data_IF_333573083228
#
_entry.id   IF_333573083228
#
_cell.length_a   1.000
_cell.length_b   1.000
_cell.length_c   1.000
_cell.angle_alpha   90.00
_cell.angle_beta   90.00
_cell.angle_gamma   90.00
#
_symmetry.space_group_name_H-M   'P 1'
#
loop_
_entity.id
_entity.type
_entity.pdbx_description
1 polymer ?
#
# COMPACT_ATOMS: atom_id res chain seq x y z
N UNK A 1 50.71 -33.33 -9.82
CA UNK A 1 50.53 -31.38 -9.39
C UNK A 1 49.53 -30.96 -10.22
N UNK A 2 49.59 -31.02 -11.41
CA UNK A 2 48.52 -30.77 -12.39
C UNK A 2 47.46 -30.75 -12.03
N UNK A 3 46.81 -32.41 -11.47
CA UNK A 3 45.39 -32.84 -11.26
C UNK A 3 45.18 -32.15 -10.06
N UNK A 4 45.86 -32.20 -8.86
CA UNK A 4 45.66 -31.63 -7.75
C UNK A 4 45.34 -30.14 -7.66
N UNK A 5 46.02 -29.10 -8.64
CA UNK A 5 45.54 -27.79 -9.11
C UNK A 5 44.26 -27.62 -9.54
N UNK A 6 44.05 -28.66 -10.41
CA UNK A 6 42.26 -28.54 -11.02
C UNK A 6 41.73 -28.87 -10.32
N UNK A 7 41.57 -30.32 -9.08
CA UNK A 7 40.60 -30.41 -8.15
C UNK A 7 39.96 -29.07 -7.60
N UNK A 8 41.18 -28.28 -6.80
CA UNK A 8 40.90 -27.28 -6.02
C UNK A 8 40.72 -26.23 -6.73
N UNK A 9 40.33 -25.67 -8.09
CA UNK A 9 40.18 -24.81 -8.92
C UNK A 9 38.67 -25.22 -9.00
N UNK A 10 38.26 -26.49 -9.09
CA UNK A 10 36.85 -27.01 -9.32
C UNK A 10 36.27 -26.79 -7.84
N UNK A 11 36.67 -27.04 -6.97
CA UNK A 11 36.08 -27.15 -5.44
C UNK A 11 36.18 -25.56 -5.06
N UNK A 12 37.13 -24.63 -5.65
CA UNK A 12 36.56 -23.72 -4.98
C UNK A 12 35.10 -22.58 -5.95
N UNK A 13 35.08 -23.43 -7.30
CA UNK A 13 34.44 -22.73 -8.59
C UNK A 13 32.74 -23.04 -7.83
N UNK A 14 32.68 -24.63 -7.53
CA UNK A 14 31.42 -25.20 -6.49
C UNK A 14 31.04 -24.61 -5.59
N UNK A 15 32.03 -24.16 -4.46
CA UNK A 15 31.77 -22.99 -3.24
C UNK A 15 31.49 -21.79 -3.72
N UNK A 16 31.66 -21.03 -5.00
CA UNK A 16 31.58 -19.55 -5.03
C UNK A 16 30.02 -19.69 -5.63
N UNK A 17 29.81 -21.07 -6.78
CA UNK A 17 28.40 -21.30 -7.31
C UNK A 17 27.36 -21.07 -6.05
N UNK A 18 27.99 -22.04 -5.38
CA UNK A 18 26.91 -21.95 -3.78
C UNK A 18 26.74 -21.09 -3.06
N UNK A 19 27.77 -20.11 -2.61
CA UNK A 19 26.87 -18.93 -2.42
C UNK A 19 26.41 -17.74 -3.30
N UNK A 20 26.70 -17.89 -4.24
CA UNK A 20 25.97 -17.13 -5.38
C UNK A 20 24.27 -17.65 -5.48
N UNK A 21 24.11 -19.13 -5.28
CA UNK A 21 22.89 -19.19 -4.96
C UNK A 21 21.42 -19.38 -3.63
N UNK A 22 22.67 -19.43 -2.37
CA UNK A 22 22.22 -18.48 -1.23
C UNK A 22 22.12 -17.13 -1.34
N UNK A 23 23.19 -16.07 -2.08
CA UNK A 23 22.16 -14.64 -2.18
C UNK A 23 21.37 -14.59 -3.03
N UNK A 24 21.10 -15.36 -3.91
CA UNK A 24 19.97 -15.43 -5.02
C UNK A 24 18.52 -16.02 -4.20
N UNK A 25 18.67 -17.13 -3.51
CA UNK A 25 17.33 -17.12 -2.54
C UNK A 25 17.23 -16.28 -1.63
N UNK A 26 17.86 -15.75 -0.51
CA UNK A 26 17.96 -14.88 -0.21
C UNK A 26 17.30 -13.22 -0.06
N UNK A 27 17.71 -12.91 -1.51
CA UNK A 27 17.43 -11.84 -2.53
C UNK A 27 15.51 -12.50 -2.96
N UNK A 28 15.29 -13.13 -3.63
CA UNK A 28 14.25 -13.67 -4.04
C UNK A 28 13.28 -13.53 -2.47
N UNK A 29 13.05 -14.08 -1.11
CA UNK A 29 12.77 -14.17 -0.19
C UNK A 29 12.32 -12.90 0.09
N UNK A 30 13.43 -11.74 0.27
CA UNK A 30 13.11 -10.24 0.30
C UNK A 30 11.94 -9.29 -0.45
N UNK A 31 12.53 -10.10 -1.77
CA UNK A 31 11.56 -9.27 -2.86
C UNK A 31 9.76 -9.95 -2.59
N UNK A 32 9.92 -11.13 -1.75
CA UNK A 32 8.51 -11.55 -1.69
C UNK A 32 8.19 -10.61 -0.23
N UNK A 33 8.81 -10.38 0.77
CA UNK A 33 8.47 -9.76 1.80
C UNK A 33 7.86 -8.03 1.62
N UNK A 34 8.68 -7.71 0.80
CA UNK A 34 8.74 -6.27 0.26
C UNK A 34 7.29 -6.36 -0.44
N UNK A 35 7.05 -7.52 -1.22
CA UNK A 35 5.57 -6.99 -2.10
C UNK A 35 4.58 -7.45 -1.05
N UNK A 36 4.48 -8.17 -0.24
CA UNK A 36 3.63 -8.83 0.26
C UNK A 36 3.26 -7.32 1.64
N UNK A 37 4.34 -6.64 2.34
CA UNK A 37 4.18 -5.42 3.12
C UNK A 37 3.76 -4.11 2.36
N UNK A 38 3.93 -4.12 1.04
CA UNK A 38 3.34 -3.39 -0.18
C UNK A 38 2.15 -3.35 -0.21
N UNK A 39 1.82 -4.80 -0.53
CA UNK A 39 0.16 -5.21 -0.40
C UNK A 39 -0.60 -4.96 0.39
N UNK A 40 0.01 -5.78 1.46
CA UNK A 40 -0.73 -5.01 2.94
C UNK A 40 -0.82 -3.40 3.39
N UNK A 41 0.05 -2.70 3.56
CA UNK A 41 -0.04 -1.06 3.44
C UNK A 41 -0.97 -0.69 2.44
N UNK A 42 -0.87 -0.95 0.93
CA UNK A 42 -1.72 -0.47 0.36
C UNK A 42 -3.43 -1.02 0.57
N UNK A 43 -3.47 -1.92 1.26
CA UNK A 43 -5.14 -2.42 1.17
C UNK A 43 -5.56 -2.08 2.24
N UNK A 44 -4.62 -1.76 3.73
CA UNK A 44 -5.36 -1.08 4.82
C UNK A 44 -5.30 0.20 4.58
N UNK A 45 -4.93 1.18 4.16
CA UNK A 45 -5.11 2.81 3.57
C UNK A 45 -6.16 2.98 2.70
N UNK A 46 -6.47 1.95 1.76
CA UNK A 46 -7.64 1.81 1.07
C UNK A 46 -9.19 1.65 1.82
N UNK A 47 -8.85 0.66 3.06
CA UNK A 47 -9.94 0.32 3.73
C UNK A 47 -9.91 1.69 4.78
N UNK A 48 -9.00 2.27 5.52
CA UNK A 48 -9.06 2.87 6.14
C UNK A 48 -9.83 4.21 5.93
N UNK A 49 -8.89 4.73 4.66
CA UNK A 49 -9.31 6.02 4.22
C UNK A 49 -10.63 5.96 3.72
N UNK A 50 -11.39 4.65 3.37
CA UNK A 50 -12.55 4.16 2.88
C UNK A 50 -13.68 4.77 4.31
N UNK A 51 -13.54 3.40 5.40
CA UNK A 51 -14.26 3.25 6.31
C UNK A 51 -14.02 5.68 7.23
N UNK A 52 -12.90 6.03 7.28
CA UNK A 52 -12.79 6.97 7.58
C UNK A 52 -13.56 8.12 7.15
N UNK A 53 -13.39 8.24 5.38
CA UNK A 53 -14.90 9.18 4.44
C UNK A 53 -15.89 8.80 4.78
N UNK A 54 -16.26 7.51 5.09
CA UNK A 54 -17.68 6.89 5.71
C UNK A 54 -18.24 7.80 6.15
N UNK A 55 -17.22 7.65 7.89
CA UNK A 55 -17.40 8.03 9.04
C UNK A 55 -18.14 9.87 9.05
N UNK A 56 -16.79 10.27 8.02
CA UNK A 56 -16.94 11.90 7.81
C UNK A 56 -18.19 12.22 7.01
N UNK A 57 -18.68 11.99 6.06
CA UNK A 57 -19.88 11.62 4.96
C UNK A 57 -20.91 11.61 5.67
N UNK A 58 -20.96 10.83 6.92
CA UNK A 58 -22.27 10.55 8.13
C UNK A 58 -22.21 11.31 8.76
N UNK A 59 -21.27 11.86 9.69
CA UNK A 59 -20.93 13.34 10.34
C UNK A 59 -21.20 14.57 9.77
N UNK A 60 -20.88 14.59 8.64
CA UNK A 60 -21.05 15.62 7.63
C UNK A 60 -22.96 16.26 7.29
N UNK A 61 -23.27 15.08 6.69
CA UNK A 61 -24.85 14.53 6.98
C UNK A 61 -25.98 15.03 8.33
N UNK A 62 -25.29 14.52 9.19
CA UNK A 62 -25.90 14.58 10.91
C UNK A 62 -25.50 16.15 11.02
N UNK A 63 -24.83 16.57 11.07
CA UNK A 63 -24.30 18.17 11.41
C UNK A 63 -25.33 18.73 10.68
N UNK A 64 -25.42 18.63 9.14
CA UNK A 64 -26.67 19.08 8.07
C UNK A 64 -27.95 18.73 9.09
N UNK A 65 -28.70 17.49 9.07
CA UNK A 65 -29.70 17.83 9.84
C UNK A 65 -29.78 18.43 11.08
N UNK A 66 -29.11 18.13 11.90
CA UNK A 66 -29.30 19.40 13.21
C UNK A 66 -28.90 20.24 13.17
N UNK A 67 -28.48 21.28 12.16
CA UNK A 67 -28.63 22.69 12.09
C UNK A 67 -29.30 22.58 11.14
N UNK A 68 -30.89 22.14 11.03
CA UNK A 68 -31.81 22.26 9.61
C UNK A 68 -31.58 23.08 8.23
N UNK A 69 -30.29 22.92 8.04
CA UNK A 69 -29.61 23.28 6.51
C UNK A 69 -30.04 22.44 5.54
N UNK A 70 -30.14 23.05 4.25
CA UNK A 70 -30.33 22.06 2.92
C UNK A 70 -29.05 22.14 2.17
N UNK A 71 -29.27 21.55 1.13
CA UNK A 71 -27.39 21.08 0.61
C UNK A 71 -27.23 22.76 -0.56
N UNK A 72 -28.31 23.12 -1.07
CA UNK A 72 -28.06 24.07 -1.28
C UNK A 72 -27.38 25.29 -0.82
N UNK A 73 -28.43 25.70 0.55
CA UNK A 73 -27.60 26.62 1.85
C UNK A 73 -26.39 26.80 1.77
N UNK A 74 -26.04 25.28 1.91
CA UNK A 74 -24.33 24.65 2.47
C UNK A 74 -23.78 25.05 1.59
N UNK A 75 -24.24 24.73 0.46
CA UNK A 75 -23.20 25.10 -1.38
C UNK A 75 -22.95 26.26 -1.22
N UNK A 76 -24.37 27.36 -1.12
CA UNK A 76 -24.03 28.64 -1.17
C UNK A 76 -23.42 29.61 -0.17
N UNK A 77 -23.34 29.03 1.22
CA UNK A 77 -22.75 29.43 2.17
C UNK A 77 -20.70 29.47 2.08
N UNK A 78 -20.29 28.15 1.32
CA UNK A 78 -19.42 27.70 1.65
C UNK A 78 -18.82 27.99 -0.03
N UNK A 79 -19.65 28.37 -0.97
CA UNK A 79 -19.24 28.88 -2.32
C UNK A 79 -18.60 27.88 -3.27
N UNK A 80 -19.65 27.16 -2.98
CA UNK A 80 -19.13 25.36 -4.14
C UNK A 80 -20.42 24.94 -4.07
N UNK A 81 -20.79 24.03 -5.63
CA UNK A 81 -21.82 23.10 -6.29
C UNK A 81 -22.55 22.81 -5.48
N UNK A 82 -24.07 22.52 -5.29
CA UNK A 82 -24.75 21.37 -4.48
C UNK A 82 -24.26 20.37 -4.75
N UNK A 83 -24.24 19.76 -6.23
CA UNK A 83 -23.07 18.90 -6.52
C UNK A 83 -22.10 18.45 -5.62
N UNK A 84 -20.95 19.25 -5.77
CA UNK A 84 -20.19 19.32 -4.54
C UNK A 84 -20.42 18.21 -3.00
N UNK A 85 -21.67 19.33 -2.23
CA UNK A 85 -22.04 18.70 -1.38
C UNK A 85 -22.44 17.88 -1.23
N UNK A 86 -23.53 17.24 -2.12
CA UNK A 86 -23.76 15.68 -1.76
C UNK A 86 -22.79 15.00 -2.77
N UNK A 87 -22.09 14.77 -3.26
CA UNK A 87 -20.56 14.00 -3.11
C UNK A 87 -19.83 13.67 -1.82
N UNK A 88 -19.99 14.36 -0.99
CA UNK A 88 -19.30 14.53 0.23
C UNK A 88 -20.45 14.31 1.14
N UNK A 89 -21.57 14.35 1.18
CA UNK A 89 -22.27 13.16 2.24
C UNK A 89 -22.62 11.87 1.18
N UNK A 90 -21.98 11.47 0.53
CA UNK A 90 -21.70 10.29 0.02
C UNK A 90 -20.72 9.05 0.06
#
# INVERSE_FOLDING_TARGET
MKYQVFGILWTVFNLALMLVMGIVGIYLLWLVIKALRVYINSHEVRVEKKATRKSLAEALRENRVRCKMTQEFVSETIGVSRQAVSKWEN
#
